data_IF_858753672556
#
_entry.id   IF_858753672556
#
_cell.length_a   1.000
_cell.length_b   1.000
_cell.length_c   1.000
_cell.angle_alpha   90.00
_cell.angle_beta   90.00
_cell.angle_gamma   90.00
#
_symmetry.space_group_name_H-M   'P 1'
#
loop_
_entity.id
_entity.type
_entity.pdbx_description
1 polymer ?
#
# COMPACT_ATOMS: atom_id res chain seq x y z
N UNK A 1 -10.29 23.09 42.04
CA UNK A 1 -11.17 22.27 40.90
C UNK A 1 -11.28 23.25 39.76
N UNK A 2 -11.17 24.45 39.40
CA UNK A 2 -11.09 25.56 38.65
C UNK A 2 -9.94 25.18 37.69
N UNK A 3 -9.10 24.63 38.01
CA UNK A 3 -7.65 25.07 36.96
C UNK A 3 -7.89 23.42 36.33
N UNK A 4 -8.77 22.53 36.57
CA UNK A 4 -8.68 21.17 35.57
C UNK A 4 -9.65 21.18 35.07
N UNK A 5 -10.48 22.42 34.88
CA UNK A 5 -11.95 22.55 34.04
C UNK A 5 -10.72 23.47 32.49
N UNK A 6 -10.06 23.95 32.72
CA UNK A 6 -8.67 24.91 31.82
C UNK A 6 -7.90 23.71 31.13
N UNK A 7 -7.17 22.63 31.72
CA UNK A 7 -6.49 21.78 31.42
C UNK A 7 -6.85 20.58 30.46
N UNK A 8 -8.19 20.27 30.33
CA UNK A 8 -8.70 19.49 30.18
C UNK A 8 -9.08 19.96 28.79
N UNK A 9 -9.62 21.14 28.08
CA UNK A 9 -9.86 21.26 26.95
C UNK A 9 -8.78 21.23 25.67
N UNK A 10 -7.63 21.13 26.79
CA UNK A 10 -6.11 21.82 26.03
C UNK A 10 -5.56 20.59 25.93
N UNK A 11 -5.63 19.59 26.65
CA UNK A 11 -4.99 18.29 26.12
C UNK A 11 -6.01 17.41 25.17
N UNK A 12 -7.33 18.19 24.97
CA UNK A 12 -8.13 17.48 24.13
C UNK A 12 -7.88 17.95 22.75
N UNK A 13 -7.33 19.55 22.74
CA UNK A 13 -7.35 20.25 21.74
C UNK A 13 -5.82 19.85 20.85
N UNK A 14 -4.90 19.28 21.94
CA UNK A 14 -3.79 18.62 21.30
C UNK A 14 -3.52 17.43 21.08
N UNK A 15 -4.38 16.72 20.91
CA UNK A 15 -4.64 15.27 20.56
C UNK A 15 -4.88 15.50 18.74
N UNK A 16 -6.01 16.69 18.72
CA UNK A 16 -6.11 16.43 17.25
C UNK A 16 -5.00 17.31 16.63
N UNK A 17 -4.17 17.87 16.83
CA UNK A 17 -2.83 18.56 16.17
C UNK A 17 -1.88 17.28 16.07
N UNK A 18 -2.04 16.02 16.56
CA UNK A 18 -1.44 14.86 16.43
C UNK A 18 -1.44 13.90 15.03
N UNK A 19 -1.88 14.67 13.83
CA UNK A 19 -2.08 14.25 12.62
C UNK A 19 -0.54 13.56 12.46
N UNK A 20 -0.41 12.10 12.47
CA UNK A 20 0.87 11.65 11.65
C UNK A 20 1.00 12.58 10.34
N UNK A 21 2.25 13.06 10.38
CA UNK A 21 2.67 13.85 8.81
C UNK A 21 2.68 12.51 8.11
N UNK A 22 2.19 12.07 6.31
CA UNK A 22 1.91 12.01 5.66
C UNK A 22 3.68 11.56 5.24
N UNK A 23 4.19 10.36 5.62
CA UNK A 23 5.72 10.55 5.35
C UNK A 23 5.92 10.11 3.90
N UNK A 24 6.27 11.09 3.43
CA UNK A 24 5.76 10.90 1.46
C UNK A 24 7.47 10.41 0.70
N UNK A 25 7.68 8.91 1.61
CA UNK A 25 8.48 8.19 1.24
C UNK A 25 7.79 7.78 -0.18
N UNK A 26 9.18 7.81 -1.19
CA UNK A 26 9.18 7.83 -1.98
C UNK A 26 8.71 5.89 -2.28
N UNK A 27 7.64 5.31 -3.45
CA UNK A 27 7.50 4.17 -3.72
C UNK A 27 8.81 3.23 -3.56
N UNK A 28 8.77 2.04 -3.09
CA UNK A 28 9.80 0.71 -3.84
C UNK A 28 9.35 0.74 -5.15
N UNK A 29 10.52 0.73 -6.14
CA UNK A 29 10.21 0.06 -7.13
C UNK A 29 11.11 -1.34 -6.86
N UNK A 30 10.43 -2.07 -7.82
CA UNK A 30 10.76 -3.78 -7.79
C UNK A 30 10.71 -4.35 -9.14
N UNK A 31 11.79 -3.91 -10.11
CA UNK A 31 11.50 -4.77 -11.65
C UNK A 31 11.71 -6.00 -11.46
N UNK A 32 10.81 -7.13 -11.98
CA UNK A 32 10.66 -7.83 -12.56
C UNK A 32 10.98 -8.56 -13.61
N UNK A 33 11.97 -9.09 -14.35
CA UNK A 33 12.78 -8.75 -15.71
C UNK A 33 12.27 -10.98 -15.88
N UNK A 34 11.37 -10.92 -17.11
CA UNK A 34 11.88 -12.19 -17.62
C UNK A 34 12.35 -11.93 -18.93
N UNK A 35 13.54 -13.15 -19.05
CA UNK A 35 13.86 -13.64 -20.61
C UNK A 35 12.68 -14.63 -21.80
N UNK A 36 12.81 -13.77 -23.15
CA UNK A 36 12.22 -15.14 -23.78
C UNK A 36 10.56 -15.38 -23.34
N UNK A 37 9.73 -14.79 -22.14
CA UNK A 37 8.54 -15.06 -21.98
C UNK A 37 7.55 -14.35 -23.08
N UNK A 38 6.81 -14.88 -23.66
CA UNK A 38 5.70 -14.10 -24.70
C UNK A 38 4.39 -13.92 -23.86
N UNK A 39 3.75 -13.35 -24.68
CA UNK A 39 2.03 -12.41 -24.52
C UNK A 39 1.22 -14.06 -24.08
N UNK A 40 1.31 -15.22 -24.41
CA UNK A 40 1.00 -16.66 -24.68
C UNK A 40 1.24 -17.83 -23.38
N UNK A 41 1.82 -17.00 -22.78
CA UNK A 41 2.67 -17.52 -21.83
C UNK A 41 2.19 -17.81 -20.21
N UNK A 42 1.29 -16.41 -20.01
CA UNK A 42 0.78 -16.07 -18.68
C UNK A 42 -0.84 -16.41 -18.53
N UNK A 43 -0.84 -16.73 -17.45
CA UNK A 43 -2.41 -17.61 -17.55
C UNK A 43 -3.58 -16.09 -17.89
N UNK A 44 -3.35 -15.09 -17.08
CA UNK A 44 -3.95 -14.02 -17.13
C UNK A 44 -4.21 -13.05 -18.79
N UNK A 45 -3.36 -13.31 -19.67
CA UNK A 45 -3.25 -13.55 -21.25
C UNK A 45 -3.93 -14.17 -21.99
N UNK A 46 -4.35 -15.48 -21.28
CA UNK A 46 -5.13 -16.73 -21.59
C UNK A 46 -3.99 -17.73 -22.14
N UNK A 47 -2.76 -17.66 -21.64
CA UNK A 47 -1.91 -18.76 -21.61
C UNK A 47 -2.52 -19.93 -20.32
N UNK A 48 -2.55 -21.12 -20.90
CA UNK A 48 -3.14 -22.69 -20.49
C UNK A 48 -1.96 -23.60 -20.43
N UNK A 49 -0.82 -23.70 -20.34
CA UNK A 49 0.40 -24.21 -20.37
C UNK A 49 1.14 -24.72 -19.26
N UNK A 50 1.24 -23.40 -18.49
CA UNK A 50 1.57 -23.24 -17.16
C UNK A 50 0.94 -22.37 -16.41
N UNK A 51 0.89 -22.56 -14.95
CA UNK A 51 -0.30 -21.82 -13.89
C UNK A 51 1.16 -20.74 -13.35
N UNK A 52 0.92 -19.42 -13.34
CA UNK A 52 1.21 -18.14 -13.00
C UNK A 52 0.34 -17.27 -12.09
N UNK A 53 0.63 -18.46 -10.98
CA UNK A 53 -0.32 -17.70 -9.41
C UNK A 53 0.42 -16.58 -8.69
N UNK A 54 1.03 -16.38 -8.94
CA UNK A 54 2.19 -14.98 -8.36
C UNK A 54 1.54 -13.81 -9.75
N UNK A 55 1.33 -14.09 -10.50
CA UNK A 55 1.31 -12.85 -11.45
C UNK A 55 -0.12 -12.73 -11.67
N UNK A 56 -0.63 -13.62 -11.52
CA UNK A 56 -2.18 -13.69 -11.41
C UNK A 56 -2.74 -12.65 -10.70
N UNK A 57 -2.36 -13.31 -9.54
CA UNK A 57 -2.82 -12.66 -8.12
C UNK A 57 -2.40 -11.15 -8.03
N UNK A 58 -1.16 -10.52 -8.63
CA UNK A 58 -0.86 -9.38 -8.81
C UNK A 58 -1.21 -8.46 -9.96
N UNK A 59 -1.83 -9.44 -11.09
CA UNK A 59 -2.90 -8.52 -11.98
C UNK A 59 -4.45 -8.39 -11.43
N UNK A 60 -4.90 -9.23 -10.25
CA UNK A 60 -5.90 -8.95 -9.94
C UNK A 60 -5.73 -7.96 -8.71
N UNK A 61 -4.11 -7.66 -8.29
CA UNK A 61 -4.58 -6.35 -6.85
C UNK A 61 -3.97 -5.34 -7.69
N UNK A 62 -3.33 -4.85 -8.85
CA UNK A 62 -2.79 -3.71 -9.48
C UNK A 62 -1.24 -3.67 -8.79
#
# INVERSE_FOLDING_TARGET
>A
MKILKFILPVLFFSSVISQAYPQNRKPNVILILTDDMGFSDISTFGGKFVPTPNIDALAKTG
#
